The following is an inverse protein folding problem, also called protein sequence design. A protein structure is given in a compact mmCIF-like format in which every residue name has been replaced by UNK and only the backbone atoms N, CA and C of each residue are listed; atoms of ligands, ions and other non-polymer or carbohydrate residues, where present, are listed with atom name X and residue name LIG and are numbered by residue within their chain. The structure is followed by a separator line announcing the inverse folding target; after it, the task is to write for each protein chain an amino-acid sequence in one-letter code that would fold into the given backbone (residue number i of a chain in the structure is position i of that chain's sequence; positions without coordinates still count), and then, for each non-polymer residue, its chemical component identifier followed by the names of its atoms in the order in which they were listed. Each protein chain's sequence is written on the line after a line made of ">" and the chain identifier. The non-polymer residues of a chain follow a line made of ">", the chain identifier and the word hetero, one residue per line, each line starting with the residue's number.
data_IF_958511700308
#
_entry.id   IF_958511700308
#
_cell.length_a   1.000
_cell.length_b   1.000
_cell.length_c   1.000
_cell.angle_alpha   90.00
_cell.angle_beta   90.00
_cell.angle_gamma   90.00
#
_symmetry.space_group_name_H-M   'P 1'
#
loop_
_entity.id
_entity.type
_entity.pdbx_description
1 polymer ?
#
# COMPACT_ATOMS: atom_id res chain seq x y z
N UNK A 1 6.14 8.63 19.94
CA UNK A 1 7.57 9.57 19.75
C UNK A 1 7.04 11.26 18.76
N UNK A 2 8.39 11.85 19.11
CA UNK A 2 8.20 13.01 19.07
C UNK A 2 9.00 12.77 17.32
N UNK A 3 9.00 13.95 16.43
CA UNK A 3 9.68 13.93 15.09
C UNK A 3 10.86 13.61 14.87
N UNK A 4 11.79 14.48 15.97
CA UNK A 4 13.08 13.97 16.38
C UNK A 4 13.32 12.71 16.88
N UNK A 5 12.59 11.96 17.68
CA UNK A 5 12.82 11.12 17.88
C UNK A 5 12.31 10.08 16.39
N UNK A 6 11.27 10.25 15.86
CA UNK A 6 11.30 9.55 14.27
C UNK A 6 12.52 9.83 13.66
N UNK A 7 13.17 10.91 13.52
CA UNK A 7 14.28 11.13 12.94
C UNK A 7 15.47 10.35 13.51
N UNK A 8 15.88 10.43 14.77
CA UNK A 8 17.17 9.53 15.38
C UNK A 8 16.69 7.97 15.30
N UNK A 9 15.69 8.07 15.40
CA UNK A 9 15.38 6.24 14.95
C UNK A 9 15.87 6.02 13.94
N UNK A 10 15.52 6.65 12.98
CA UNK A 10 16.21 6.11 11.35
C UNK A 10 16.86 6.12 10.72
N UNK A 11 17.68 7.42 11.68
CA UNK A 11 19.35 7.47 11.45
C UNK A 11 20.15 6.54 12.06
N UNK A 12 19.92 6.13 13.30
CA UNK A 12 20.65 5.01 13.61
C UNK A 12 20.04 3.53 13.06
N UNK A 13 19.29 3.36 12.28
CA UNK A 13 19.48 2.01 11.35
C UNK A 13 20.18 2.65 10.14
N UNK A 14 19.61 3.60 9.60
CA UNK A 14 21.05 4.55 8.49
C UNK A 14 22.12 3.97 8.57
N UNK A 15 22.22 4.20 9.72
CA UNK A 15 24.31 4.44 10.14
C UNK A 15 24.41 2.58 10.45
N UNK A 16 23.77 1.84 10.60
CA UNK A 16 23.93 0.48 10.79
C UNK A 16 23.59 -0.40 9.45
N UNK A 17 22.98 0.16 8.94
CA UNK A 17 22.06 -1.01 7.86
C UNK A 17 22.76 -0.30 6.23
N UNK A 18 23.44 -1.00 5.77
CA UNK A 18 24.05 -1.47 4.27
C UNK A 18 23.20 -1.63 3.09
N UNK A 19 21.99 -1.71 3.22
CA UNK A 19 21.12 -1.96 2.20
C UNK A 19 20.12 -0.27 1.91
N UNK A 20 19.54 -0.19 0.97
CA UNK A 20 18.47 0.57 0.90
C UNK A 20 17.21 0.70 2.05
N UNK A 21 16.17 1.53 2.40
CA UNK A 21 15.41 1.71 3.11
C UNK A 21 14.34 1.89 2.77
N UNK A 22 13.19 1.88 2.68
CA UNK A 22 11.59 2.07 2.52
C UNK A 22 10.96 2.80 3.40
N UNK A 23 10.75 3.83 4.16
CA UNK A 23 9.83 3.99 5.68
C UNK A 23 8.64 3.83 5.23
N UNK A 24 7.74 2.66 6.28
CA UNK A 24 6.95 2.75 6.27
C UNK A 24 5.93 3.55 7.22
N UNK A 25 5.07 4.55 6.91
CA UNK A 25 4.35 6.06 7.37
C UNK A 25 2.81 5.22 7.57
N UNK A 26 2.44 4.90 8.98
CA UNK A 26 0.73 4.11 8.84
C UNK A 26 0.07 4.85 9.67
N UNK A 27 -0.18 6.02 10.29
CA UNK A 27 -0.63 6.81 11.56
C UNK A 27 -2.16 6.08 11.75
N UNK A 28 -2.50 5.16 11.25
CA UNK A 28 -3.95 4.95 11.79
C UNK A 28 -3.21 3.55 12.77
N UNK A 29 -1.98 2.66 12.67
CA UNK A 29 -1.51 2.18 13.20
C UNK A 29 -0.72 2.33 14.43
N UNK A 30 0.17 3.49 14.16
CA UNK A 30 1.34 3.68 14.88
C UNK A 30 1.18 4.73 15.44
N UNK A 31 -0.08 5.47 15.21
CA UNK A 31 -0.69 6.82 15.91
C UNK A 31 0.04 7.98 15.84
N UNK A 32 1.31 7.93 15.43
CA UNK A 32 2.39 8.88 15.14
C UNK A 32 2.05 9.23 13.38
N UNK A 33 2.03 10.27 12.52
CA UNK A 33 1.99 10.36 11.17
C UNK A 33 3.52 11.53 11.12
N UNK A 34 4.39 10.86 10.56
CA UNK A 34 5.61 11.57 10.32
C UNK A 34 5.41 12.94 9.13
N UNK A 35 6.07 13.26 9.47
CA UNK A 35 5.92 14.92 8.66
C UNK A 35 6.76 14.99 7.53
N UNK A 36 6.69 15.79 6.42
CA UNK A 36 7.43 15.90 5.48
C UNK A 36 8.31 16.72 5.40
N UNK A 37 9.02 17.54 6.40
CA UNK A 37 10.09 18.10 7.01
C UNK A 37 10.76 16.73 7.77
N UNK A 38 10.30 16.30 8.52
CA UNK A 38 11.08 14.91 9.20
C UNK A 38 11.72 13.93 8.14
N UNK A 39 10.73 13.80 6.70
CA UNK A 39 10.64 12.92 5.93
C UNK A 39 12.34 13.30 4.89
N UNK A 40 11.76 14.55 4.72
CA UNK A 40 13.09 15.42 3.80
C UNK A 40 14.51 14.85 4.24
N UNK A 41 14.54 15.59 5.54
CA UNK A 41 15.31 15.28 6.35
C UNK A 41 16.04 13.90 6.44
N UNK A 42 15.61 13.10 6.89
CA UNK A 42 15.67 11.63 6.67
C UNK A 42 16.14 11.14 5.00
N UNK A 43 15.29 11.78 3.96
CA UNK A 43 16.21 11.39 2.53
C UNK A 43 17.37 11.80 2.72
N UNK A 44 18.12 12.87 2.91
CA UNK A 44 19.39 13.46 3.09
C UNK A 44 20.58 12.24 3.64
N UNK A 45 20.38 10.74 4.41
CA UNK A 45 20.79 9.77 4.26
C UNK A 45 20.81 9.43 3.23
N UNK A 46 22.18 8.32 2.90
CA UNK A 46 22.43 7.78 2.38
C UNK A 46 21.63 6.67 1.79
N UNK A 47 21.22 5.95 2.67
CA UNK A 47 20.35 4.42 2.49
C UNK A 47 18.65 4.62 2.61
N UNK A 48 18.08 6.03 3.14
CA UNK A 48 16.84 6.27 2.93
C UNK A 48 16.39 6.76 1.60
N UNK A 49 15.82 6.17 0.78
CA UNK A 49 15.30 5.66 -0.45
C UNK A 49 13.71 6.13 -0.94
N UNK A 50 13.21 6.11 0.23
CA UNK A 50 11.89 6.53 -0.14
C UNK A 50 10.71 6.12 1.13
N UNK A 51 9.21 6.29 0.62
CA UNK A 51 8.23 5.96 1.59
C UNK A 51 6.94 4.90 1.40
N UNK A 52 6.55 3.83 2.18
CA UNK A 52 5.40 3.38 1.83
C UNK A 52 4.80 4.15 2.61
N UNK A 53 3.54 5.13 1.80
CA UNK A 53 2.58 5.92 2.65
C UNK A 53 1.43 5.32 3.24
N UNK A 54 0.80 5.19 4.07
CA UNK A 54 -0.55 4.51 4.80
C UNK A 54 -1.42 5.72 5.37
N UNK A 55 -1.05 6.89 4.77
CA UNK A 55 -1.95 8.20 5.64
C UNK A 55 -3.05 8.01 4.34
N UNK A 56 -3.33 7.85 3.55
CA UNK A 56 -4.49 7.70 2.56
C UNK A 56 -4.63 9.08 1.84
N UNK A 57 -3.80 10.10 2.32
CA UNK A 57 -3.72 11.68 2.07
C UNK A 57 -3.15 11.76 0.80
N UNK A 58 -3.23 12.34 -0.47
CA UNK A 58 -3.12 12.08 -1.50
C UNK A 58 -1.86 13.11 -2.00
N UNK A 59 -2.36 14.14 -0.49
CA UNK A 59 -1.92 15.97 -1.14
C UNK A 59 -0.46 15.38 -0.51
N UNK A 60 0.26 14.53 0.39
CA UNK A 60 1.39 14.26 0.31
C UNK A 60 2.18 13.76 -0.65
N UNK A 61 1.84 13.14 -1.34
CA UNK A 61 2.52 12.99 -3.15
C UNK A 61 3.09 13.99 -3.29
N UNK A 62 2.19 14.69 -3.86
CA UNK A 62 2.73 16.15 -4.42
C UNK A 62 3.82 16.83 -3.73
N UNK A 63 3.48 17.30 -2.06
CA UNK A 63 3.95 17.66 -1.36
C UNK A 63 5.68 17.19 -1.08
N UNK A 64 5.61 15.78 -1.21
CA UNK A 64 6.74 14.89 -1.04
C UNK A 64 7.39 15.03 -2.56
N UNK A 65 6.87 15.21 -3.79
CA UNK A 65 7.59 15.36 -5.02
C UNK A 65 8.40 16.77 -4.96
N UNK A 66 7.86 17.75 -4.56
CA UNK A 66 7.91 19.05 -4.96
C UNK A 66 9.73 19.16 -3.78
N UNK A 67 9.13 18.81 -2.12
CA UNK A 67 10.28 18.72 -1.37
C UNK A 67 12.19 17.86 -2.09
N UNK A 68 11.44 16.43 -2.07
CA UNK A 68 12.57 15.82 -2.20
C UNK A 68 12.73 14.79 -3.78
N UNK A 69 11.76 15.24 -4.89
CA UNK A 69 12.07 15.47 -5.94
C UNK A 69 11.80 13.85 -6.74
N UNK A 70 11.77 13.46 -7.62
CA UNK A 70 11.73 12.08 -8.42
C UNK A 70 12.26 11.05 -7.88
N UNK A 71 13.57 11.42 -7.39
CA UNK A 71 14.17 10.13 -7.09
C UNK A 71 14.06 9.51 -5.49
N UNK A 72 13.06 10.36 -5.02
CA UNK A 72 12.40 9.59 -3.76
C UNK A 72 11.35 8.80 -3.79
N UNK A 73 11.34 7.62 -3.35
CA UNK A 73 10.42 6.69 -3.93
C UNK A 73 9.57 6.88 -3.16
N UNK A 74 8.28 6.88 -3.58
CA UNK A 74 6.76 6.96 -3.23
C UNK A 74 5.80 5.93 -3.33
N UNK A 75 5.57 4.94 -3.00
CA UNK A 75 4.62 3.86 -2.69
C UNK A 75 3.23 3.98 -1.94
N UNK A 76 2.13 3.62 -2.03
CA UNK A 76 1.21 3.61 -1.38
C UNK A 76 0.90 2.54 -0.41
N UNK A 77 0.52 2.02 0.73
CA UNK A 77 0.36 1.54 1.38
C UNK A 77 -1.29 1.17 1.76
N UNK A 78 -2.19 2.12 0.66
CA UNK A 78 -3.59 1.56 0.15
C UNK A 78 -4.02 1.52 -1.28
N UNK A 79 -4.26 0.44 -1.32
CA UNK A 79 -4.86 -0.29 -2.36
C UNK A 79 -5.71 0.43 -3.29
N UNK A 80 -6.68 0.93 -2.47
CA UNK A 80 -7.68 1.41 -2.76
C UNK A 80 -7.67 2.91 -3.65
N UNK A 81 -6.64 3.48 -3.61
CA UNK A 81 -6.05 4.88 -3.62
C UNK A 81 -5.14 4.79 -4.58
N UNK A 82 -4.30 3.75 -5.04
CA UNK A 82 -3.12 3.30 -5.89
C UNK A 82 -3.32 3.98 -7.66
N UNK A 83 -4.49 4.36 -7.68
CA UNK A 83 -4.90 5.10 -9.11
C UNK A 83 -4.64 6.01 -9.20
N UNK A 84 -5.11 7.26 -8.37
CA UNK A 84 -4.59 8.68 -8.24
C UNK A 84 -3.57 9.06 -7.32
N UNK A 85 -2.81 8.04 -6.42
CA UNK A 85 -1.03 8.02 -5.99
C UNK A 85 -0.36 7.94 -7.25
N UNK A 86 -0.25 6.96 -8.43
CA UNK A 86 0.65 6.93 -9.48
C UNK A 86 0.19 8.09 -10.05
N UNK A 87 -0.88 8.60 -10.29
CA UNK A 87 -1.12 10.21 -10.93
C UNK A 87 -0.72 10.99 -10.95
N UNK A 88 0.01 11.00 -9.59
CA UNK A 88 0.18 12.08 -8.53
C UNK A 88 1.83 11.91 -8.51
N UNK A 89 2.49 11.22 -9.11
CA UNK A 89 3.79 10.95 -9.31
C UNK A 89 4.02 9.64 -7.96
N UNK A 90 3.72 8.81 -7.45
CA UNK A 90 3.59 7.60 -6.79
C UNK A 90 4.57 6.81 -8.19
N UNK A 91 4.86 5.59 -7.61
CA UNK A 91 5.35 4.81 -8.40
C UNK A 91 5.27 2.98 -8.34
N UNK A 92 4.39 2.94 -7.36
CA UNK A 92 3.34 1.81 -7.07
C UNK A 92 2.93 1.74 -5.54
N UNK A 93 2.96 0.63 -5.56
CA UNK A 93 1.88 -0.12 -3.79
C UNK A 93 2.61 -1.17 -3.15
N UNK A 94 2.84 -1.12 -1.94
CA UNK A 94 2.84 -2.57 -1.43
C UNK A 94 1.41 -2.73 -0.48
N UNK A 95 1.03 -3.76 -1.85
CA UNK A 95 -0.52 -4.01 -1.71
C UNK A 95 -0.80 -5.35 -0.61
N UNK A 96 -2.30 -5.49 0.00
CA UNK A 96 -2.84 -6.45 0.33
C UNK A 96 -3.07 -7.38 -0.16
N UNK A 97 -3.76 -6.50 -1.76
CA UNK A 97 -5.05 -7.33 -2.58
C UNK A 97 -3.91 -8.11 -3.53
N UNK A 98 -2.80 -8.13 -3.90
CA UNK A 98 -1.67 -8.58 -4.60
C UNK A 98 -1.76 -9.83 -3.88
N UNK A 99 -1.60 -10.04 -2.83
CA UNK A 99 -1.33 -11.73 -2.28
C UNK A 99 -2.52 -12.17 -2.90
N UNK A 100 -3.86 -12.42 -3.01
CA UNK A 100 -4.49 -12.88 -4.07
C UNK A 100 -5.21 -13.16 -5.14
N UNK A 101 -4.81 -11.83 -5.81
CA UNK A 101 -4.78 -11.03 -7.13
C UNK A 101 -3.34 -10.73 -7.87
N UNK A 102 -2.28 -11.61 -7.91
CA UNK A 102 -0.88 -11.03 -8.12
C UNK A 102 -0.64 -9.88 -9.67
N UNK A 103 -1.14 -10.91 -10.43
CA UNK A 103 -1.58 -10.66 -12.15
C UNK A 103 -2.02 -9.16 -12.06
N UNK A 104 -3.35 -9.46 -12.00
CA UNK A 104 -4.29 -8.16 -12.06
C UNK A 104 -3.58 -6.85 -11.28
N UNK A 105 -3.14 -6.97 -10.09
CA UNK A 105 -2.22 -5.69 -9.61
C UNK A 105 -1.15 -5.57 -10.24
N UNK A 106 -0.23 -6.25 -10.84
CA UNK A 106 1.09 -6.24 -11.72
C UNK A 106 0.56 -5.49 -12.83
N UNK A 107 -0.48 -5.97 -13.60
CA UNK A 107 -0.92 -5.51 -14.75
C UNK A 107 -1.69 -3.80 -14.22
N UNK A 108 -2.02 -3.70 -13.64
CA UNK A 108 -2.31 -2.58 -12.61
C UNK A 108 -1.33 -1.23 -12.43
N UNK A 109 -0.32 -1.88 -12.02
CA UNK A 109 0.74 -1.23 -11.79
C UNK A 109 1.12 -0.81 -13.07
N UNK A 110 1.59 -1.46 -13.67
CA UNK A 110 2.52 -1.07 -14.91
C UNK A 110 1.55 -0.30 -15.81
N UNK A 111 0.51 -0.38 -16.20
CA UNK A 111 -0.17 0.51 -16.56
C UNK A 111 -0.54 1.77 -15.94
N UNK A 112 -0.54 1.94 -14.53
CA UNK A 112 -0.82 3.33 -13.83
C UNK A 112 0.18 4.27 -13.90
N UNK A 113 1.44 3.71 -14.20
CA UNK A 113 2.60 4.81 -13.98
C UNK A 113 2.90 5.15 -15.50
N UNK A 114 2.06 5.05 -16.40
CA UNK A 114 2.77 5.17 -17.61
C UNK A 114 1.84 6.57 -18.17
N UNK A 115 2.27 7.47 -18.77
CA UNK A 115 1.65 8.31 -19.24
C UNK A 115 0.74 8.89 -20.04
N UNK A 116 0.98 8.02 -21.08
CA UNK A 116 -0.28 8.00 -22.40
C UNK A 116 -1.40 7.69 -22.19
N UNK A 117 -2.49 8.02 -23.11
CA UNK A 117 -3.54 7.50 -23.08
C UNK A 117 -4.52 6.31 -23.11
N UNK A 118 -3.66 5.81 -23.35
CA UNK A 118 -4.55 4.49 -23.73
C UNK A 118 -4.17 3.22 -22.60
N UNK A 119 -3.26 3.68 -22.12
CA UNK A 119 -2.32 2.99 -20.61
C UNK A 119 -3.35 3.36 -19.48
N UNK A 120 -3.51 4.66 -19.48
CA UNK A 120 -4.42 5.46 -18.46
C UNK A 120 -5.72 4.81 -18.73
N UNK A 121 -6.31 4.92 -19.81
CA UNK A 121 -7.47 3.87 -19.83
C UNK A 121 -7.48 2.36 -19.74
N UNK A 122 -6.44 1.77 -19.65
CA UNK A 122 -6.47 0.06 -19.37
C UNK A 122 -6.29 -0.04 -17.75
N UNK A 123 -5.13 1.09 -16.99
CA UNK A 123 -5.24 1.64 -15.78
C UNK A 123 -6.52 1.42 -15.15
N UNK A 124 -7.40 2.42 -15.10
CA UNK A 124 -8.66 2.30 -14.83
C UNK A 124 -9.79 1.37 -14.95
N UNK A 125 -9.30 0.47 -16.27
CA UNK A 125 -10.34 -0.78 -16.07
C UNK A 125 -9.52 -1.97 -15.34
N UNK A 126 -8.33 -1.80 -14.85
CA UNK A 126 -8.12 -2.72 -13.58
C UNK A 126 -7.98 -2.09 -12.77
N UNK A 127 -8.41 -0.94 -12.35
CA UNK A 127 -8.77 -0.41 -11.06
C UNK A 127 -10.27 -0.90 -10.59
N UNK A 128 -11.18 -0.77 -11.55
CA UNK A 128 -12.51 -1.17 -11.52
C UNK A 128 -12.96 -2.82 -11.07
N UNK A 129 -12.22 -2.83 -11.70
CA UNK A 129 -11.93 -4.66 -10.83
C UNK A 129 -11.37 -5.02 -9.76
N UNK A 130 -10.66 -4.29 -9.37
CA UNK A 130 -10.30 -4.63 -7.89
C UNK A 130 -10.43 -3.94 -7.37
N UNK A 131 -11.12 -2.71 -7.39
CA UNK A 131 -11.76 -2.03 -6.37
C UNK A 131 -12.78 -2.57 -5.42
N UNK A 132 -13.51 -3.81 -5.74
CA UNK A 132 -14.36 -4.28 -5.37
C UNK A 132 -13.38 -5.31 -4.08
N UNK A 133 -12.39 -5.76 -4.26
CA UNK A 133 -11.24 -6.85 -4.19
C UNK A 133 -10.49 -6.16 -3.17
N UNK A 134 -10.31 -4.51 -3.09
CA UNK A 134 -9.39 -3.76 -2.22
C UNK A 134 -10.40 -3.75 -1.08
N UNK A 135 -11.93 -3.10 -1.19
CA UNK A 135 -12.71 -2.93 -0.10
C UNK A 135 -12.99 -3.91 0.51
N UNK A 136 -13.12 -4.96 0.00
CA UNK A 136 -13.29 -6.31 0.50
C UNK A 136 -11.97 -6.76 1.36
N UNK A 137 -10.91 -6.80 1.30
CA UNK A 137 -9.57 -7.17 1.90
C UNK A 137 -9.41 -6.24 3.21
N UNK A 138 -10.43 -4.97 3.44
CA UNK A 138 -10.40 -4.18 4.53
C UNK A 138 -11.87 -4.31 5.37
N UNK A 139 -12.75 -4.98 5.00
CA UNK A 139 -14.00 -5.00 5.91
C UNK A 139 -13.78 -5.22 7.05
N UNK A 140 -12.63 -6.22 7.71
CA UNK A 140 -12.90 -6.12 8.83
C UNK A 140 -10.88 -6.20 9.15
N UNK A 141 -10.86 -5.94 10.35
CA UNK A 141 -9.04 -5.90 10.74
C UNK A 141 -7.92 -6.84 9.84
N UNK A 142 -7.33 -6.60 9.17
CA UNK A 142 -6.46 -6.79 7.79
C UNK A 142 -5.36 -7.48 9.23
N UNK A 143 -4.42 -9.05 9.16
CA UNK A 143 -5.06 -9.75 7.56
C UNK A 143 -6.04 -11.11 7.73
N UNK A 144 -7.10 -10.87 8.38
CA UNK A 144 -7.83 -11.90 8.51
C UNK A 144 -9.09 -12.31 7.13
N UNK A 145 -8.76 -10.51 6.55
CA UNK A 145 -9.77 -11.24 5.45
C UNK A 145 -9.04 -11.47 3.84
N UNK A 146 -7.93 -10.81 3.98
CA UNK A 146 -7.37 -11.51 2.68
C UNK A 146 -6.66 -12.74 3.26
N UNK A 147 -6.71 -13.41 4.80
CA UNK A 147 -5.94 -14.87 4.50
C UNK A 147 -7.47 -15.44 3.97
N UNK A 148 -8.20 -15.22 4.44
CA UNK A 148 -9.58 -16.17 4.11
C UNK A 148 -10.15 -16.22 2.58
N UNK A 149 -9.76 -14.87 1.91
CA UNK A 149 -9.88 -15.02 0.29
C UNK A 149 -8.90 -15.88 -0.08
N UNK A 150 -7.04 -15.83 0.78
CA UNK A 150 -6.46 -16.76 0.06
C UNK A 150 -6.41 -18.23 0.49
N UNK A 151 -7.19 -18.75 1.75
CA UNK A 151 -7.67 -20.18 1.31
C UNK A 151 -8.86 -20.43 0.66
N UNK A 152 -9.97 -19.59 0.29
CA UNK A 152 -10.70 -19.89 -1.07
C UNK A 152 -9.64 -20.14 -2.74
N UNK A 153 -8.96 -19.36 -1.96
CA UNK A 153 -7.91 -19.75 -3.22
C UNK A 153 -6.84 -20.90 -3.68
N UNK A 154 -6.87 -21.65 -2.34
CA UNK A 154 -6.34 -22.42 -2.03
C UNK A 154 -4.72 -22.64 -1.44
N UNK A 155 -4.83 -21.12 -1.28
CA UNK A 155 -3.18 -20.80 -0.67
C UNK A 155 -2.46 -20.85 0.31
N UNK A 156 -3.43 -20.50 1.29
CA UNK A 156 -2.94 -20.71 2.69
C UNK A 156 -4.34 -20.91 3.87
N UNK A 157 -4.09 -21.19 4.94
CA UNK A 157 -4.86 -21.83 5.42
C UNK A 157 -5.62 -19.95 6.21
N UNK A 158 -6.93 -19.72 6.90
CA UNK A 158 -7.25 -18.23 7.41
C UNK A 158 -7.34 -18.53 8.76
N UNK A 159 -6.17 -19.25 9.52
CA UNK A 159 -5.48 -19.05 10.48
C UNK A 159 -4.97 -17.86 10.84
N UNK A 160 -5.29 -16.86 12.17
CA UNK A 160 -4.62 -15.88 12.56
C UNK A 160 -4.42 -16.19 14.51
N UNK A 161 -3.66 -14.73 14.53
CA UNK A 161 -3.49 -14.87 16.02
C UNK A 161 -4.47 -14.14 16.62
N UNK A 162 -4.61 -14.75 17.89
CA UNK A 162 -5.27 -12.77 18.77
C UNK A 162 -4.38 -12.14 19.32
N UNK A 163 -4.90 -11.05 19.19
CA UNK A 163 -6.88 -10.63 19.33
C UNK A 163 -7.36 -10.34 18.11
N UNK A 164 -6.88 -11.02 17.00
CA UNK A 164 -7.52 -11.30 15.45
C UNK A 164 -8.18 -12.53 15.64
N UNK A 165 -9.02 -12.97 14.81
CA UNK A 165 -10.09 -13.69 14.51
C UNK A 165 -10.61 -14.19 13.47
N UNK A 166 -11.08 -14.88 12.75
CA UNK A 166 -11.40 -15.34 11.50
C UNK A 166 -12.55 -14.24 11.47
N UNK A 167 -12.84 -14.00 9.90
CA UNK A 167 -13.72 -13.41 9.34
C UNK A 167 -15.69 -13.75 9.90
N UNK A 168 -16.18 -12.95 10.14
CA UNK A 168 -17.60 -13.10 10.10
C UNK A 168 -18.12 -13.59 8.69
N UNK A 169 -19.31 -14.39 9.02
CA UNK A 169 -20.07 -14.92 7.87
C UNK A 169 -21.01 -13.89 7.04
N UNK A 170 -20.80 -13.01 7.25
CA UNK A 170 -20.97 -11.70 6.40
C UNK A 170 -20.36 -11.30 5.58
N UNK A 171 -18.88 -10.72 6.33
CA UNK A 171 -17.96 -10.49 5.52
C UNK A 171 -17.27 -11.45 4.65
N UNK A 172 -17.23 -12.87 4.68
CA UNK A 172 -17.31 -13.96 3.85
C UNK A 172 -18.05 -14.14 2.66
N UNK A 173 -19.19 -13.80 2.68
CA UNK A 173 -19.96 -13.77 1.70
C UNK A 173 -19.71 -12.14 0.48
N UNK A 174 -19.47 -11.63 1.26
CA UNK A 174 -18.75 -10.24 0.40
C UNK A 174 -17.46 -9.92 -0.32
N UNK A 175 -16.47 -11.22 0.65
CA UNK A 175 -15.19 -11.40 0.15
C UNK A 175 -15.67 -12.32 -1.04
N UNK A 176 -16.00 -13.43 -0.86
CA UNK A 176 -16.59 -14.40 -2.13
C UNK A 176 -17.28 -13.62 -3.18
N UNK A 177 -17.78 -13.13 -3.09
CA UNK A 177 -18.65 -12.27 -3.92
C UNK A 177 -17.60 -11.32 -4.98
N UNK A 178 -16.72 -10.56 -4.29
CA UNK A 178 -15.55 -9.68 -4.80
C UNK A 178 -14.97 -10.60 -5.27
N UNK A 179 -14.29 -11.97 -5.63
CA UNK A 179 -13.46 -13.18 -5.61
C UNK A 179 -14.15 -13.48 -6.85
N UNK A 180 -15.47 -13.63 -7.06
CA UNK A 180 -16.24 -14.02 -7.98
C UNK A 180 -16.44 -12.73 -9.78
N UNK A 181 -16.72 -11.57 -9.21
CA UNK A 181 -16.40 -10.13 -9.94
C UNK A 181 -15.12 -9.76 -10.38
N UNK A 182 -14.04 -10.28 -9.50
CA UNK A 182 -12.53 -10.53 -10.64
C UNK A 182 -12.20 -12.12 -10.80
N UNK A 183 -13.26 -13.36 -11.18
CA UNK A 183 -12.80 -13.97 -11.78
C UNK A 183 -11.77 -14.77 -11.16
N UNK A 184 -11.46 -14.89 -10.11
CA UNK A 184 -10.51 -16.06 -9.35
C UNK A 184 -11.05 -16.92 -8.49
N UNK A 185 -12.86 -16.80 -8.65
CA UNK A 185 -13.65 -18.00 -8.03
C UNK A 185 -14.35 -18.41 -9.13
#
# INVERSE_FOLDING_TARGET
>A
PTQEGLYQHYKAINDKCGIPIIIYNIPGRSVIDMSIDTMTRLFELKNIVGVKDATGNLDRVDQQLKAMGKDFIQLTGNDDNAFEFNKRGGVGAISVTANIAPKLCSEFQAASILEDDKSKKEAKKFDDILQPLHNSMFIESNPSPVKYAAKLLNLCDDAVRLPLVKVTEESKKIIHKALQSAKLL
#
